data_IF_972907134032
#
_entry.id   IF_972907134032
#
_cell.length_a   1.000
_cell.length_b   1.000
_cell.length_c   1.000
_cell.angle_alpha   90.00
_cell.angle_beta   90.00
_cell.angle_gamma   90.00
#
_symmetry.space_group_name_H-M   'P 1'
#
loop_
_entity.id
_entity.type
_entity.pdbx_description
1 polymer ?
#
# COMPACT_ATOMS: atom_id res chain seq x y z
N UNK A 1 -20.35 -17.72 54.82
CA UNK A 1 -21.75 -17.53 54.66
C UNK A 1 -22.39 -16.85 53.53
N UNK A 2 -21.97 -15.86 53.01
CA UNK A 2 -22.51 -14.78 52.22
C UNK A 2 -22.15 -15.43 50.68
N UNK A 3 -20.55 -16.23 50.40
CA UNK A 3 -20.13 -17.06 49.40
C UNK A 3 -20.90 -17.88 48.58
N UNK A 4 -21.43 -18.83 49.75
CA UNK A 4 -22.23 -20.44 49.44
C UNK A 4 -23.44 -19.72 49.06
N UNK A 5 -24.17 -18.93 49.53
CA UNK A 5 -25.65 -18.32 49.00
C UNK A 5 -25.68 -17.83 47.55
N UNK A 6 -24.79 -17.17 47.40
CA UNK A 6 -24.17 -17.13 45.29
C UNK A 6 -23.76 -18.25 44.89
N UNK A 7 -23.25 -19.05 44.89
CA UNK A 7 -22.88 -20.30 44.56
C UNK A 7 -24.09 -21.24 44.11
N UNK A 8 -24.96 -21.22 45.24
CA UNK A 8 -26.46 -21.98 44.87
C UNK A 8 -27.20 -21.39 44.01
N UNK A 9 -26.77 -20.32 44.31
CA UNK A 9 -28.35 -19.46 43.21
C UNK A 9 -27.51 -19.10 41.66
N UNK A 10 -26.51 -19.21 41.81
CA UNK A 10 -26.18 -18.86 40.38
C UNK A 10 -25.72 -20.75 39.56
N UNK A 11 -25.15 -21.64 40.34
CA UNK A 11 -24.95 -23.02 39.22
C UNK A 11 -26.12 -23.68 39.57
N UNK A 12 -27.30 -23.58 40.56
CA UNK A 12 -28.42 -24.40 40.87
C UNK A 12 -29.31 -24.01 40.24
N UNK A 13 -30.18 -22.75 40.76
CA UNK A 13 -30.99 -22.03 40.76
C UNK A 13 -31.42 -21.65 39.19
N UNK A 14 -30.16 -21.21 38.66
CA UNK A 14 -30.77 -19.61 37.48
C UNK A 14 -30.47 -21.42 36.43
N UNK A 15 -29.61 -22.17 36.22
CA UNK A 15 -29.51 -23.54 35.30
C UNK A 15 -30.71 -24.02 35.27
N UNK A 16 -31.03 -24.58 35.96
CA UNK A 16 -32.53 -25.59 36.42
C UNK A 16 -33.69 -24.42 36.01
N UNK A 17 -34.27 -23.51 36.31
CA UNK A 17 -35.10 -22.61 35.89
C UNK A 17 -34.68 -22.20 34.35
N UNK A 18 -34.02 -21.89 33.97
CA UNK A 18 -34.00 -21.50 32.21
C UNK A 18 -34.32 -23.02 31.54
N UNK A 19 -33.30 -23.62 31.98
CA UNK A 19 -33.49 -25.14 31.37
C UNK A 19 -34.88 -25.74 31.36
N UNK A 20 -35.78 -25.53 32.50
CA UNK A 20 -36.89 -25.97 32.49
C UNK A 20 -37.86 -25.28 31.57
N UNK A 21 -37.36 -23.71 31.44
CA UNK A 21 -37.86 -22.84 30.71
C UNK A 21 -37.96 -23.34 29.28
N UNK A 22 -36.78 -23.55 28.85
CA UNK A 22 -36.34 -24.03 27.27
C UNK A 22 -37.01 -25.24 27.05
N UNK A 23 -36.93 -26.14 27.99
CA UNK A 23 -37.86 -27.34 27.95
C UNK A 23 -38.93 -27.69 27.37
N UNK A 24 -39.58 -26.42 28.26
CA UNK A 24 -41.03 -26.25 28.12
C UNK A 24 -41.97 -25.32 27.05
N UNK A 25 -41.55 -24.64 26.24
CA UNK A 25 -41.31 -23.39 25.31
C UNK A 25 -40.16 -23.45 24.20
N UNK A 26 -39.51 -24.82 23.69
CA UNK A 26 -38.29 -24.69 22.77
C UNK A 26 -38.45 -23.34 21.73
N UNK A 27 -40.02 -23.89 20.94
CA UNK A 27 -39.96 -22.74 20.23
C UNK A 27 -39.82 -21.58 19.78
N UNK A 28 -40.24 -20.80 20.84
CA UNK A 28 -39.83 -19.56 21.66
C UNK A 28 -38.40 -19.06 21.83
N UNK A 29 -38.02 -20.26 22.73
CA UNK A 29 -36.85 -20.02 22.87
C UNK A 29 -35.47 -19.77 21.45
N UNK A 30 -35.72 -20.95 20.64
CA UNK A 30 -35.34 -20.46 19.38
C UNK A 30 -35.24 -19.11 18.64
N UNK A 31 -36.86 -18.71 18.76
CA UNK A 31 -37.10 -17.61 18.00
C UNK A 31 -36.36 -16.63 18.69
N UNK A 32 -36.46 -16.24 19.99
CA UNK A 32 -35.96 -15.36 20.63
C UNK A 32 -33.99 -15.13 20.50
N UNK A 33 -33.76 -16.27 20.79
CA UNK A 33 -32.07 -16.28 20.50
C UNK A 33 -31.94 -16.06 18.92
N UNK A 34 -32.76 -16.56 17.87
CA UNK A 34 -32.51 -15.83 16.29
C UNK A 34 -32.41 -14.59 16.47
N UNK A 35 -33.89 -14.04 16.76
CA UNK A 35 -33.81 -12.15 16.90
C UNK A 35 -32.99 -11.78 17.34
N UNK A 36 -32.30 -12.26 18.73
CA UNK A 36 -30.97 -11.42 19.03
C UNK A 36 -29.97 -11.47 18.26
N UNK A 37 -29.78 -12.89 17.67
CA UNK A 37 -28.42 -13.06 16.31
C UNK A 37 -28.71 -11.96 15.66
N UNK A 38 -29.81 -11.93 14.85
CA UNK A 38 -29.62 -11.11 13.82
C UNK A 38 -29.57 -9.93 14.17
N UNK A 39 -30.21 -9.28 15.35
CA UNK A 39 -30.11 -7.81 15.82
C UNK A 39 -28.87 -7.74 15.80
N UNK A 40 -27.88 -8.53 16.06
CA UNK A 40 -26.37 -8.14 16.25
C UNK A 40 -25.93 -8.22 15.39
N UNK A 41 -25.98 -8.98 14.13
CA UNK A 41 -25.49 -9.03 12.64
C UNK A 41 -26.20 -7.96 12.02
N UNK A 42 -26.89 -7.07 12.14
CA UNK A 42 -27.07 -5.82 11.43
C UNK A 42 -25.97 -5.43 11.86
N UNK A 43 -24.90 -5.25 13.19
CA UNK A 43 -24.05 -3.82 13.42
C UNK A 43 -22.98 -4.42 12.33
N UNK A 44 -22.75 -5.46 11.51
CA UNK A 44 -21.45 -5.57 10.30
C UNK A 44 -22.20 -4.78 9.17
N UNK A 45 -23.65 -4.61 8.69
CA UNK A 45 -23.62 -3.80 7.68
C UNK A 45 -23.10 -2.20 7.63
N UNK A 46 -22.70 -1.52 9.12
CA UNK A 46 -21.86 -0.62 8.95
C UNK A 46 -20.79 -0.56 9.97
N UNK A 47 -19.61 -2.01 9.43
CA UNK A 47 -18.58 -2.06 9.39
C UNK A 47 -17.77 -1.35 8.49
N UNK A 48 -17.24 -0.17 8.79
CA UNK A 48 -16.23 0.29 8.12
C UNK A 48 -14.74 -0.44 8.32
N UNK A 49 -14.05 -0.97 6.97
CA UNK A 49 -12.83 -1.34 7.51
C UNK A 49 -11.91 -0.38 6.82
N UNK A 50 -11.05 0.26 7.39
CA UNK A 50 -9.98 1.32 7.11
C UNK A 50 -8.56 0.11 6.46
N UNK A 51 -8.11 0.66 5.35
CA UNK A 51 -7.53 -0.12 4.90
C UNK A 51 -6.02 0.51 4.63
N UNK A 52 -5.79 1.47 4.84
CA UNK A 52 -5.03 2.55 5.43
C UNK A 52 -3.55 2.04 6.72
N UNK A 53 -2.69 1.90 6.18
CA UNK A 53 -1.72 1.20 7.04
C UNK A 53 -1.31 1.91 8.08
N UNK A 54 -1.19 3.65 7.82
CA UNK A 54 -0.88 4.72 8.39
C UNK A 54 -1.37 5.06 9.81
N UNK A 55 -2.95 4.99 9.47
CA UNK A 55 -4.01 5.14 10.15
C UNK A 55 -4.28 3.57 11.30
N UNK A 56 -3.93 2.68 10.50
CA UNK A 56 -3.90 1.29 11.26
C UNK A 56 -2.76 0.91 12.50
N UNK A 57 -1.26 1.51 12.17
CA UNK A 57 -0.27 1.28 13.05
C UNK A 57 -0.23 2.90 14.19
N UNK A 58 -1.23 3.85 13.85
CA UNK A 58 -0.44 5.02 14.40
C UNK A 58 -1.92 4.84 15.71
N UNK A 59 -1.62 5.34 16.93
CA UNK A 59 -2.51 5.66 17.82
C UNK A 59 -3.43 6.90 17.54
N UNK A 60 -4.27 6.68 17.25
CA UNK A 60 -5.48 8.19 17.44
C UNK A 60 -4.95 9.27 18.31
N UNK A 61 -4.87 10.64 17.26
CA UNK A 61 -4.92 11.54 17.91
C UNK A 61 -3.06 11.99 18.39
N UNK A 62 -2.43 11.67 17.70
CA UNK A 62 -0.91 11.52 17.57
C UNK A 62 -0.33 12.68 16.90
N UNK A 63 0.21 13.68 17.55
CA UNK A 63 0.95 14.49 17.04
C UNK A 63 1.65 15.07 15.55
N UNK A 64 2.20 13.35 15.13
CA UNK A 64 2.69 12.73 13.62
C UNK A 64 1.16 12.37 13.17
N UNK A 65 0.01 12.06 13.28
CA UNK A 65 -1.16 12.29 12.24
C UNK A 65 -1.46 13.55 12.36
N UNK A 66 -1.64 14.27 13.43
CA UNK A 66 -2.21 15.79 12.99
C UNK A 66 -1.03 16.47 11.99
N UNK A 67 0.18 16.65 12.52
CA UNK A 67 1.03 16.99 11.18
C UNK A 67 0.90 16.08 9.65
N UNK A 68 0.67 15.24 9.51
CA UNK A 68 0.06 14.32 8.50
C UNK A 68 -1.08 15.16 8.12
N UNK A 69 -2.16 14.75 8.65
CA UNK A 69 -3.25 15.89 7.87
C UNK A 69 -3.01 17.05 7.44
N UNK A 70 -2.34 17.99 8.59
CA UNK A 70 -2.10 19.18 8.06
C UNK A 70 -1.51 18.77 6.29
N UNK A 71 -0.05 18.10 6.43
CA UNK A 71 0.44 17.99 5.25
C UNK A 71 -0.51 17.78 3.99
N UNK A 72 -0.81 16.96 4.09
CA UNK A 72 -1.98 16.07 3.10
C UNK A 72 -3.08 16.89 2.22
N UNK A 73 -3.53 18.06 3.21
CA UNK A 73 -4.54 18.98 3.54
C UNK A 73 -3.74 20.36 2.77
N UNK A 74 -2.75 20.57 2.81
CA UNK A 74 -1.91 22.08 2.50
C UNK A 74 -1.37 21.37 0.87
N UNK A 75 -0.59 20.16 0.97
CA UNK A 75 0.50 20.27 -0.05
C UNK A 75 -0.44 19.08 -1.40
N UNK A 76 -0.26 18.72 -2.28
CA UNK A 76 -1.17 17.52 -3.41
C UNK A 76 -0.51 16.32 -2.95
N UNK A 77 -1.18 15.15 -2.95
CA UNK A 77 -1.13 14.34 -2.31
C UNK A 77 0.31 13.40 -2.33
N UNK A 78 0.73 12.54 -1.36
CA UNK A 78 2.36 12.19 -1.90
C UNK A 78 2.45 11.41 -3.36
N UNK A 79 3.61 11.83 -4.13
CA UNK A 79 4.13 10.87 -4.94
C UNK A 79 4.30 9.47 -4.59
N UNK A 80 3.68 9.12 -5.38
CA UNK A 80 4.22 7.67 -4.95
C UNK A 80 5.85 7.57 -5.63
N UNK A 81 6.32 6.91 -4.86
CA UNK A 81 8.19 6.61 -5.43
C UNK A 81 7.64 4.82 -5.82
N UNK A 82 8.11 4.35 -6.61
CA UNK A 82 8.30 3.20 -7.05
C UNK A 82 10.00 2.94 -7.69
N UNK A 83 10.53 2.33 -7.25
CA UNK A 83 12.25 2.06 -7.18
C UNK A 83 12.43 0.64 -8.35
N UNK A 84 12.91 0.34 -9.02
CA UNK A 84 13.97 -0.94 -9.83
C UNK A 84 14.88 -0.98 -9.16
N UNK A 85 15.75 -2.06 -8.49
CA UNK A 85 16.85 -2.22 -8.47
C UNK A 85 17.46 -3.11 -9.10
N UNK A 86 18.26 -3.01 -9.84
CA UNK A 86 18.93 -3.86 -10.98
C UNK A 86 20.16 -4.48 -9.83
N UNK A 87 20.75 -5.47 -10.02
CA UNK A 87 21.61 -6.05 -9.17
C UNK A 87 22.56 -7.46 -10.27
N UNK A 88 23.69 -7.16 -10.33
CA UNK A 88 24.86 -8.15 -11.01
C UNK A 88 26.47 -7.71 -10.29
N UNK A 89 27.45 -8.53 -10.34
CA UNK A 89 28.61 -8.69 -9.63
C UNK A 89 29.39 -7.51 -10.68
N UNK A 90 29.09 -6.83 -12.07
CA UNK A 90 29.48 -5.70 -12.50
C UNK A 90 27.87 -4.71 -13.50
N UNK A 91 27.56 -3.96 -12.69
CA UNK A 91 26.15 -3.42 -13.16
C UNK A 91 26.34 -2.28 -14.06
N UNK A 92 27.77 -2.15 -14.17
CA UNK A 92 28.26 -0.87 -15.06
C UNK A 92 28.66 -1.60 -16.70
N UNK A 93 28.39 -2.55 -16.98
CA UNK A 93 28.53 -3.11 -18.09
C UNK A 93 27.59 -2.66 -19.64
N UNK A 94 27.90 -2.70 -20.62
CA UNK A 94 26.98 -2.34 -21.62
C UNK A 94 25.79 -3.17 -22.03
N UNK A 95 25.90 -4.64 -21.56
CA UNK A 95 24.78 -5.60 -21.60
C UNK A 95 23.84 -5.06 -20.59
N UNK A 96 23.88 -4.67 -19.29
CA UNK A 96 23.32 -4.30 -18.44
C UNK A 96 22.82 -3.14 -18.18
N UNK A 97 23.09 -2.10 -19.09
CA UNK A 97 22.90 -0.47 -18.76
C UNK A 97 21.74 -0.72 -19.99
N UNK A 98 21.84 -1.33 -21.01
CA UNK A 98 20.84 -1.92 -22.79
C UNK A 98 19.26 -3.09 -21.73
N UNK A 99 20.49 -3.69 -20.83
CA UNK A 99 19.22 -4.85 -20.07
C UNK A 99 17.86 -3.75 -19.29
N UNK A 100 18.58 -2.41 -18.57
CA UNK A 100 18.03 -1.68 -17.53
C UNK A 100 17.32 -0.63 -18.68
N UNK A 101 17.92 -0.22 -19.79
CA UNK A 101 16.83 0.74 -21.01
C UNK A 101 15.73 -0.19 -21.80
N UNK A 102 16.29 -1.23 -21.96
CA UNK A 102 14.75 -2.20 -22.35
C UNK A 102 13.82 -2.72 -21.53
N UNK A 103 14.35 -2.49 -20.15
CA UNK A 103 13.22 -2.28 -18.64
C UNK A 103 12.48 -1.03 -18.50
N UNK A 104 13.16 0.06 -18.74
CA UNK A 104 12.36 1.49 -18.58
C UNK A 104 11.41 1.96 -19.73
N UNK A 105 11.81 1.38 -21.04
CA UNK A 105 10.83 1.58 -22.37
C UNK A 105 9.79 0.31 -22.17
N UNK A 106 10.14 -0.36 -21.54
CA UNK A 106 8.51 -1.74 -21.36
C UNK A 106 7.59 -0.48 -20.95
N UNK A 107 8.40 -0.09 -19.10
CA UNK A 107 7.83 0.02 -18.11
C UNK A 107 6.87 1.35 -18.76
N UNK A 108 7.23 2.11 -19.80
CA UNK A 108 6.83 3.75 -19.93
C UNK A 108 5.66 3.39 -20.85
N UNK A 109 6.08 1.97 -22.12
CA UNK A 109 4.44 1.96 -22.63
C UNK A 109 3.56 0.77 -21.98
N UNK A 110 4.07 -0.02 -20.84
CA UNK A 110 2.61 -0.31 -19.88
C UNK A 110 1.26 0.51 -19.82
N UNK A 111 0.11 0.15 -20.07
CA UNK A 111 -0.97 0.62 -20.26
C UNK A 111 -1.84 -0.20 -19.04
N UNK A 112 -2.49 0.44 -17.83
CA UNK A 112 -3.54 -0.26 -17.06
C UNK A 112 -4.48 -0.86 -17.20
N UNK A 113 -4.39 -2.06 -17.57
CA UNK A 113 -5.86 -2.91 -17.75
C UNK A 113 -6.95 -1.88 -16.93
N UNK A 114 -7.16 -1.57 -15.96
CA UNK A 114 -8.31 -1.17 -15.03
C UNK A 114 -8.94 0.20 -15.84
N UNK A 115 -7.65 1.09 -16.13
CA UNK A 115 -7.85 2.80 -15.93
C UNK A 115 -7.46 3.20 -18.06
N UNK A 116 -6.54 2.29 -18.89
CA UNK A 116 -6.36 2.46 -19.73
C UNK A 116 -5.54 3.63 -19.78
N UNK A 117 -4.76 3.88 -18.38
CA UNK A 117 -3.81 4.91 -18.36
C UNK A 117 -1.97 4.37 -18.55
N UNK A 118 -1.34 5.23 -19.38
CA UNK A 118 0.18 5.26 -19.43
C UNK A 118 0.80 5.47 -18.41
N UNK A 119 2.28 5.66 -17.92
CA UNK A 119 3.20 5.94 -17.30
C UNK A 119 3.05 7.29 -17.27
N UNK A 120 3.08 7.74 -18.55
CA UNK A 120 3.02 9.45 -19.30
C UNK A 120 2.17 10.23 -18.16
N UNK A 121 0.77 9.36 -18.13
CA UNK A 121 -0.47 10.21 -17.37
C UNK A 121 -0.18 10.49 -15.92
N UNK A 122 0.34 9.25 -15.29
CA UNK A 122 0.46 9.09 -13.90
C UNK A 122 1.46 9.68 -13.24
N UNK A 123 3.05 9.76 -14.04
CA UNK A 123 3.82 10.24 -13.36
C UNK A 123 3.73 11.82 -12.88
N UNK A 124 4.96 11.83 -11.89
CA UNK A 124 4.97 13.41 -11.01
C UNK A 124 5.48 14.15 -12.21
N UNK A 125 4.60 14.97 -12.45
CA UNK A 125 5.37 16.00 -13.57
C UNK A 125 6.05 17.60 -13.07
N UNK A 126 7.19 17.92 -13.46
CA UNK A 126 7.99 19.03 -13.54
C UNK A 126 7.10 19.95 -14.85
N UNK A 127 6.96 21.24 -14.88
CA UNK A 127 6.34 21.78 -15.71
C UNK A 127 6.76 21.68 -17.13
N UNK A 128 8.08 20.62 -17.36
CA UNK A 128 8.13 20.02 -18.94
C UNK A 128 8.07 18.87 -18.88
N UNK A 129 8.18 17.82 -18.00
CA UNK A 129 8.57 16.39 -17.92
C UNK A 129 8.45 15.63 -16.92
N UNK A 130 8.44 14.24 -16.78
CA UNK A 130 7.99 13.24 -15.67
C UNK A 130 9.45 13.23 -15.18
N UNK A 131 9.45 13.34 -13.75
CA UNK A 131 10.62 13.07 -13.08
C UNK A 131 11.01 11.30 -13.12
N UNK A 132 11.93 11.34 -13.62
CA UNK A 132 12.39 9.63 -13.28
C UNK A 132 13.69 10.09 -12.64
N UNK A 133 14.31 8.91 -11.39
CA UNK A 133 15.57 9.28 -11.34
C UNK A 133 16.44 7.72 -11.67
N UNK A 134 17.11 8.29 -12.85
CA UNK A 134 17.37 6.69 -13.20
C UNK A 134 18.90 6.82 -13.41
N UNK A 135 20.24 6.13 -13.45
CA UNK A 135 21.51 6.43 -14.16
C UNK A 135 21.16 7.08 -15.62
N UNK A 136 20.43 6.29 -16.80
CA UNK A 136 19.90 6.49 -17.80
C UNK A 136 19.67 7.91 -18.17
N UNK A 137 19.57 8.86 -17.24
CA UNK A 137 19.41 10.31 -17.78
C UNK A 137 20.24 10.91 -17.72
N UNK A 138 21.93 10.29 -17.73
CA UNK A 138 23.18 10.80 -17.96
C UNK A 138 22.89 11.20 -19.62
N UNK A 139 22.90 9.90 -20.25
CA UNK A 139 22.62 10.03 -21.94
C UNK A 139 20.99 10.10 -22.50
N UNK A 140 20.54 10.59 -21.67
CA UNK A 140 18.96 11.12 -22.27
C UNK A 140 19.18 12.56 -22.81
N UNK A 141 17.64 12.78 -23.63
CA UNK A 141 18.01 13.74 -24.28
C UNK A 141 17.40 15.12 -23.77
N UNK A 142 17.20 16.22 -23.98
CA UNK A 142 16.02 17.36 -23.57
C UNK A 142 14.95 17.00 -23.13
N UNK A 143 14.35 15.91 -23.54
CA UNK A 143 12.61 15.19 -22.84
C UNK A 143 13.42 14.43 -22.03
N UNK A 144 14.18 14.26 -21.96
CA UNK A 144 14.72 12.97 -20.41
C UNK A 144 14.28 11.67 -20.61
N UNK A 145 14.43 11.39 -22.05
CA UNK A 145 14.20 10.04 -22.75
C UNK A 145 15.85 9.62 -23.22
N UNK A 146 16.12 8.47 -22.90
CA UNK A 146 17.28 7.92 -22.99
C UNK A 146 17.37 7.94 -24.39
N UNK A 147 18.60 8.16 -25.59
CA UNK A 147 18.61 8.01 -26.71
C UNK A 147 18.99 6.54 -27.21
N UNK A 148 18.54 5.76 -27.45
CA UNK A 148 18.35 4.24 -28.17
C UNK A 148 20.00 4.39 -28.75
N UNK A 149 20.26 5.10 -29.71
CA UNK A 149 21.17 5.58 -30.61
C UNK A 149 22.92 5.18 -29.71
N UNK A 150 22.93 6.68 -28.68
CA UNK A 150 23.77 6.36 -27.45
C UNK A 150 23.57 5.56 -26.79
N UNK A 151 23.01 4.90 -26.58
CA UNK A 151 23.11 3.65 -25.68
C UNK A 151 23.52 2.25 -26.42
N UNK A 152 23.05 2.32 -27.39
CA UNK A 152 23.66 0.71 -28.35
C UNK A 152 25.19 1.08 -28.82
N UNK A 153 25.40 2.70 -28.81
CA UNK A 153 27.16 2.98 -28.96
C UNK A 153 27.65 2.63 -27.91
N UNK A 154 27.35 2.71 -26.31
CA UNK A 154 28.06 3.03 -25.14
C UNK A 154 29.40 1.95 -25.42
N UNK A 155 30.69 2.05 -24.61
CA UNK A 155 31.55 1.22 -24.31
C UNK A 155 31.51 1.89 -23.24
N UNK A 156 31.94 0.48 -22.16
CA UNK A 156 32.42 0.08 -20.92
C UNK A 156 33.12 1.39 -20.23
N UNK A 157 34.58 1.77 -20.90
CA UNK A 157 35.28 2.57 -20.76
C UNK A 157 34.32 4.00 -20.51
N UNK A 158 33.86 4.40 -21.74
CA UNK A 158 32.91 5.13 -21.46
C UNK A 158 31.72 5.47 -20.77
N UNK A 159 30.82 4.62 -20.26
CA UNK A 159 29.90 4.34 -19.11
C UNK A 159 30.67 5.04 -17.60
N UNK A 160 31.90 4.08 -17.40
CA UNK A 160 32.31 4.48 -16.33
C UNK A 160 33.06 5.95 -16.02
N UNK A 161 33.47 6.70 -17.16
CA UNK A 161 33.97 8.24 -17.23
C UNK A 161 32.61 9.05 -17.25
N UNK A 162 31.41 8.73 -17.69
CA UNK A 162 30.42 9.26 -17.59
C UNK A 162 29.53 9.18 -16.06
N UNK A 163 29.64 8.12 -15.85
CA UNK A 163 29.31 8.19 -14.24
C UNK A 163 30.16 8.66 -13.42
N UNK A 164 31.36 8.46 -13.18
CA UNK A 164 32.32 9.20 -12.32
C UNK A 164 31.94 10.34 -12.47
N UNK A 165 32.41 11.46 -13.49
CA UNK A 165 31.93 12.47 -13.74
C UNK A 165 30.43 12.90 -13.75
N UNK A 166 29.52 12.66 -13.99
CA UNK A 166 28.04 13.09 -13.11
C UNK A 166 28.20 12.60 -11.75
N UNK A 167 28.60 11.84 -11.01
CA UNK A 167 28.77 11.79 -9.24
C UNK A 167 29.35 13.05 -9.13
N UNK A 168 31.05 12.78 -9.61
CA UNK A 168 31.37 14.89 -9.15
C UNK A 168 31.00 15.81 -9.57
N UNK A 169 30.40 16.32 -10.12
CA UNK A 169 29.32 17.08 -10.78
C UNK A 169 27.92 17.30 -10.09
N UNK A 170 27.41 16.53 -9.40
CA UNK A 170 25.83 17.09 -8.59
C UNK A 170 26.48 16.72 -7.14
#
# INVERSE_FOLDING_TARGET
TFSQQIILLKDIFFPFRLGFTVATYPWWTILVSSIICLSTMTGLIWFHQTTDYEVLWAPDNTNALQNKLWIEKNYPKDSRLEYIILEAPNVLTKENIIYLFKIDQKLRNVVSSTYNKTYADLCYRTPQKCVSQSILQIWANKESIPDEDIIMGLDSNTIFKDVTKAWNEG
#
